data_IF_210626947461
#
_entry.id   IF_210626947461
#
_cell.length_a   1.000
_cell.length_b   1.000
_cell.length_c   1.000
_cell.angle_alpha   90.00
_cell.angle_beta   90.00
_cell.angle_gamma   90.00
#
_symmetry.space_group_name_H-M   'P 1'
#
loop_
_entity.id
_entity.type
_entity.pdbx_description
1 polymer ?
#
# COMPACT_ATOMS: atom_id res chain seq x y z
N UNK A 1 -25.94 -16.29 -12.66
CA UNK A 1 -24.87 -16.93 -13.73
C UNK A 1 -24.63 -16.25 -14.83
N UNK A 2 -23.68 -15.53 -14.59
CA UNK A 2 -22.52 -15.79 -13.56
C UNK A 2 -21.82 -14.49 -13.56
N UNK A 3 -21.07 -14.59 -11.80
CA UNK A 3 -20.47 -14.12 -11.28
C UNK A 3 -19.03 -13.78 -11.85
N UNK A 4 -18.56 -12.65 -12.77
CA UNK A 4 -17.30 -12.50 -13.09
C UNK A 4 -16.65 -11.15 -12.34
N UNK A 5 -16.13 -11.32 -10.97
CA UNK A 5 -15.37 -10.62 -10.06
C UNK A 5 -14.08 -10.82 -10.52
N UNK A 6 -13.47 -10.43 -11.61
CA UNK A 6 -12.23 -10.82 -12.13
C UNK A 6 -10.91 -10.22 -10.89
N UNK A 7 -10.28 -10.82 -10.55
CA UNK A 7 -8.97 -10.70 -10.01
C UNK A 7 -8.35 -9.99 -10.85
N UNK A 8 -8.32 -8.75 -11.36
CA UNK A 8 -7.08 -8.52 -12.46
C UNK A 8 -5.94 -7.89 -12.07
N UNK A 9 -5.14 -8.24 -10.59
CA UNK A 9 -3.79 -7.97 -10.15
C UNK A 9 -2.44 -8.12 -10.30
N UNK A 10 -2.69 -9.67 -10.58
CA UNK A 10 -1.82 -10.70 -11.35
C UNK A 10 -0.53 -10.29 -12.43
N UNK A 11 -1.44 -9.49 -13.46
CA UNK A 11 -0.45 -9.31 -14.28
C UNK A 11 0.60 -8.16 -14.69
N UNK A 12 0.17 -7.69 -13.37
CA UNK A 12 1.30 -6.18 -13.46
C UNK A 12 2.64 -6.20 -12.59
N UNK A 13 2.63 -7.38 -12.04
CA UNK A 13 4.05 -7.43 -10.92
C UNK A 13 3.77 -6.82 -9.77
N UNK A 14 2.67 -6.53 -9.47
CA UNK A 14 2.68 -5.85 -8.04
C UNK A 14 2.52 -7.06 -6.92
N UNK A 15 2.89 -6.47 -5.97
CA UNK A 15 2.48 -7.70 -4.19
C UNK A 15 1.48 -7.02 -3.97
N UNK A 16 0.30 -6.73 -4.31
CA UNK A 16 -0.63 -6.08 -3.06
C UNK A 16 -0.78 -6.57 -1.92
N UNK A 17 -0.90 -5.91 -0.73
CA UNK A 17 -0.97 -6.22 0.70
C UNK A 17 0.58 -6.10 1.31
N UNK A 18 1.52 -5.96 0.76
CA UNK A 18 2.97 -5.80 1.09
C UNK A 18 2.97 -4.30 1.01
N UNK A 19 4.74 -3.77 1.42
CA UNK A 19 4.80 -3.06 1.75
C UNK A 19 5.19 -2.20 0.47
N UNK A 20 4.76 -1.63 -0.49
CA UNK A 20 5.29 -1.71 -1.90
C UNK A 20 5.36 0.17 -1.74
N UNK A 21 6.34 0.64 -2.35
CA UNK A 21 6.36 1.90 -2.38
C UNK A 21 6.50 2.18 -4.24
N UNK A 22 5.69 3.71 -4.69
CA UNK A 22 6.14 4.42 -6.04
C UNK A 22 6.73 5.33 -6.47
N UNK A 23 8.64 4.61 -6.87
CA UNK A 23 9.37 5.79 -7.47
C UNK A 23 8.73 7.23 -7.83
N UNK A 24 9.14 8.37 -7.42
CA UNK A 24 8.33 9.31 -7.91
C UNK A 24 9.20 9.99 -9.16
N UNK A 25 10.37 9.32 -9.43
CA UNK A 25 10.83 9.41 -11.03
C UNK A 25 10.68 8.95 -11.77
N UNK A 26 10.36 7.13 -11.86
CA UNK A 26 10.15 6.34 -12.58
C UNK A 26 8.65 5.75 -12.57
N UNK A 27 8.05 5.95 -12.27
CA UNK A 27 6.59 5.63 -11.40
C UNK A 27 6.28 4.05 -11.18
N UNK A 28 7.50 3.66 -11.23
CA UNK A 28 7.64 1.78 -10.91
C UNK A 28 7.14 1.21 -9.71
N UNK A 29 6.59 0.65 -9.38
CA UNK A 29 6.40 -0.22 -7.77
C UNK A 29 7.42 -1.08 -7.90
N UNK A 30 7.64 -0.69 -5.84
CA UNK A 30 8.69 -1.59 -5.59
C UNK A 30 8.24 -2.34 -4.13
N UNK A 31 8.70 -3.37 -4.10
CA UNK A 31 8.42 -3.79 -2.39
C UNK A 31 9.84 -3.29 -1.35
N UNK A 32 9.43 -2.63 -0.86
CA UNK A 32 10.30 -2.23 0.19
C UNK A 32 11.29 -3.10 0.97
N UNK A 33 10.78 -4.71 1.16
CA UNK A 33 12.26 -5.61 1.77
C UNK A 33 13.31 -5.34 0.54
N UNK A 34 13.05 -5.41 -0.80
CA UNK A 34 13.90 -5.57 -1.74
C UNK A 34 15.45 -4.72 -1.65
N UNK A 35 15.07 -3.10 -0.96
CA UNK A 35 15.93 -2.41 -0.71
C UNK A 35 16.40 -2.45 0.96
N UNK A 36 16.05 -3.39 1.64
CA UNK A 36 15.81 -3.31 3.08
C UNK A 36 15.72 -2.64 3.72
N UNK A 37 14.42 -1.70 3.28
CA UNK A 37 13.68 -0.55 4.22
C UNK A 37 13.11 -1.54 5.40
N UNK A 38 13.61 -0.87 6.66
CA UNK A 38 12.83 -1.16 8.01
C UNK A 38 11.13 -1.05 7.65
N UNK A 39 10.49 -2.48 7.65
CA UNK A 39 8.68 -1.80 7.35
C UNK A 39 8.08 -2.13 9.12
N UNK A 40 8.26 -2.61 10.04
CA UNK A 40 7.85 -2.50 11.27
C UNK A 40 6.85 -1.33 11.36
N UNK A 41 7.10 -0.48 11.03
CA UNK A 41 5.94 0.07 11.43
C UNK A 41 5.40 0.94 9.80
N UNK A 42 5.49 0.48 8.30
CA UNK A 42 4.83 0.95 7.83
C UNK A 42 3.57 -0.01 7.92
N UNK A 43 2.34 0.49 6.77
CA UNK A 43 1.68 -0.13 6.03
C UNK A 43 1.55 -0.16 4.47
N UNK A 44 1.16 -1.61 4.62
CA UNK A 44 0.52 -1.32 2.80
C UNK A 44 -0.59 -0.32 2.43
N UNK A 45 -0.27 0.03 0.85
CA UNK A 45 -1.37 0.98 0.62
C UNK A 45 -1.13 3.15 1.31
N UNK A 46 0.17 3.20 2.06
CA UNK A 46 0.61 4.20 2.44
C UNK A 46 0.83 5.63 1.79
N UNK A 47 0.44 6.35 1.54
CA UNK A 47 0.92 7.58 0.60
C UNK A 47 1.54 8.68 0.85
N UNK A 48 1.55 8.57 2.26
CA UNK A 48 2.71 9.81 2.94
C UNK A 48 3.72 9.70 3.26
N UNK A 49 4.48 9.48 1.77
CA UNK A 49 5.89 9.01 1.92
C UNK A 49 6.62 10.12 0.25
N UNK A 50 7.64 10.36 0.39
CA UNK A 50 8.95 10.40 -1.02
C UNK A 50 9.65 9.17 -0.91
N UNK A 51 10.04 8.34 -1.96
CA UNK A 51 10.33 7.33 -2.37
C UNK A 51 11.35 7.09 -3.74
N UNK A 52 12.72 7.37 -3.82
CA UNK A 52 13.25 7.44 -5.03
C UNK A 52 14.13 6.07 -5.24
N UNK A 53 14.20 5.10 -5.95
CA UNK A 53 15.00 3.63 -6.26
C UNK A 53 16.31 4.32 -6.20
N UNK A 54 17.08 2.91 -6.23
CA UNK A 54 18.64 3.00 -6.17
C UNK A 54 19.26 3.72 -7.97
N UNK A 55 18.44 3.09 -8.61
CA UNK A 55 18.78 3.43 -10.47
C UNK A 55 18.62 5.10 -10.35
N UNK A 56 17.35 5.73 -9.93
CA UNK A 56 16.60 6.67 -9.97
C UNK A 56 17.65 7.52 -9.26
N UNK A 57 17.84 7.57 -7.87
CA UNK A 57 18.47 8.11 -7.12
C UNK A 57 20.14 8.38 -7.64
N UNK A 58 20.94 9.90 -7.03
CA UNK A 58 21.82 10.13 -8.04
C UNK A 58 23.26 9.65 -6.95
N UNK A 59 22.82 9.30 -6.08
CA UNK A 59 24.12 8.42 -5.07
C UNK A 59 24.14 7.23 -5.08
N UNK A 60 23.12 6.27 -6.19
CA UNK A 60 23.29 5.10 -6.18
C UNK A 60 22.82 4.37 -5.00
N UNK A 61 22.00 5.19 -4.02
CA UNK A 61 21.16 4.59 -2.72
C UNK A 61 19.72 4.96 -3.23
N UNK A 62 19.08 4.01 -2.65
CA UNK A 62 17.27 4.33 -1.88
C UNK A 62 17.35 5.56 -1.76
N UNK A 63 16.40 6.36 -2.01
CA UNK A 63 16.16 7.33 -0.93
C UNK A 63 14.22 7.12 0.01
N UNK A 64 14.37 7.27 1.38
CA UNK A 64 13.17 6.95 1.65
C UNK A 64 12.50 7.99 2.73
N UNK A 65 11.73 8.44 2.66
CA UNK A 65 11.33 9.90 3.36
C UNK A 65 9.79 9.67 3.84
N UNK A 66 9.40 9.63 5.01
CA UNK A 66 8.61 8.98 5.51
C UNK A 66 7.83 10.74 6.16
N UNK A 67 6.76 10.83 5.76
CA UNK A 67 5.70 12.13 6.24
C UNK A 67 4.65 12.05 7.13
N UNK A 68 4.37 12.88 7.67
CA UNK A 68 3.09 12.98 8.60
C UNK A 68 2.04 13.37 7.65
N UNK A 69 1.39 11.58 8.02
CA UNK A 69 -0.01 11.43 6.98
C UNK A 69 -1.00 12.73 8.04
N UNK A 70 -2.13 13.03 6.67
CA UNK A 70 -2.97 13.95 7.40
C UNK A 70 -4.76 13.37 7.14
N UNK A 71 -5.21 13.26 7.98
CA UNK A 71 -6.65 12.91 7.91
C UNK A 71 -6.93 12.25 6.50
N UNK A 72 -6.67 12.54 5.16
CA UNK A 72 -7.38 12.57 4.36
C UNK A 72 -6.27 11.02 3.68
N UNK A 73 -5.01 10.86 4.11
CA UNK A 73 -3.95 9.82 3.81
C UNK A 73 -4.02 8.79 4.51
N UNK A 74 -4.70 9.15 6.17
CA UNK A 74 -4.96 8.15 7.32
C UNK A 74 -6.39 7.21 6.86
N UNK A 75 -7.38 8.12 6.63
CA UNK A 75 -8.70 7.48 6.12
C UNK A 75 -7.92 6.19 4.84
N UNK A 76 -7.37 6.97 3.81
CA UNK A 76 -6.77 5.91 2.38
C UNK A 76 -6.65 4.97 3.07
N UNK A 77 -5.49 5.07 3.61
CA UNK A 77 -4.98 3.68 4.01
C UNK A 77 -5.19 3.12 5.03
N UNK A 78 -6.14 3.42 5.66
CA UNK A 78 -7.37 2.40 6.63
C UNK A 78 -8.06 1.76 5.87
N UNK A 79 -8.47 2.62 4.97
CA UNK A 79 -10.00 1.77 3.95
C UNK A 79 -9.39 1.09 3.13
N UNK A 80 -8.36 1.09 2.14
CA UNK A 80 -7.39 0.58 1.69
C UNK A 80 -6.84 -0.75 2.08
N UNK A 81 -6.78 -0.81 3.79
CA UNK A 81 -6.06 -2.14 4.86
C UNK A 81 -7.35 -3.08 3.92
N UNK A 82 -8.44 -2.33 5.08
CA UNK A 82 -10.02 -2.98 5.10
C UNK A 82 -10.15 -3.69 3.77
N UNK A 83 -10.08 -2.95 3.04
CA UNK A 83 -11.02 -3.80 1.82
C UNK A 83 -9.63 -4.63 1.19
N UNK A 84 -8.54 -4.62 0.88
CA UNK A 84 -7.75 -5.82 0.48
C UNK A 84 -8.12 -6.98 1.89
N UNK A 85 -7.81 -6.89 2.96
CA UNK A 85 -8.26 -7.86 4.17
C UNK A 85 -9.34 -8.20 3.82
N UNK A 86 -10.67 -7.75 3.56
CA UNK A 86 -12.22 -8.41 3.50
C UNK A 86 -11.76 -9.18 2.14
N UNK A 87 -11.20 -8.56 1.01
CA UNK A 87 -11.22 -9.26 -0.21
C UNK A 87 -10.65 -10.20 0.08
N UNK A 88 -9.34 -11.07 0.32
CA UNK A 88 -8.39 -12.10 0.66
C UNK A 88 -8.54 -12.87 1.88
N UNK A 89 -9.73 -12.66 2.65
CA UNK A 89 -9.64 -13.16 4.15
C UNK A 89 -11.56 -13.52 4.32
N UNK A 90 -12.59 -12.80 3.94
CA UNK A 90 -13.50 -13.07 3.79
C UNK A 90 -14.34 -13.84 2.89
N UNK A 91 -15.06 -14.77 3.45
CA UNK A 91 -15.87 -15.48 1.96
C UNK A 91 -16.73 -14.50 1.46
N UNK A 92 -17.47 -13.17 2.20
CA UNK A 92 -18.21 -12.53 1.53
C UNK A 92 -17.57 -11.35 1.94
N UNK A 93 -16.37 -10.63 0.38
CA UNK A 93 -15.53 -9.31 0.79
C UNK A 93 -17.40 -8.23 0.86
N UNK A 94 -16.68 -7.28 1.74
CA UNK A 94 -17.15 -6.29 1.89
C UNK A 94 -16.48 -4.86 1.41
N UNK A 95 -17.30 -3.83 0.96
CA UNK A 95 -16.51 -2.42 0.54
C UNK A 95 -16.93 -1.08 0.98
N UNK A 96 -17.81 -1.48 2.11
CA UNK A 96 -18.37 0.02 3.24
C UNK A 96 -17.92 -0.82 4.47
N UNK A 97 -17.24 0.04 5.30
CA UNK A 97 -16.56 -0.01 6.61
C UNK A 97 -17.15 0.97 7.32
N UNK A 98 -17.28 0.39 8.91
CA UNK A 98 -17.19 1.48 9.66
C UNK A 98 -16.46 2.31 10.56
N UNK A 99 -16.88 3.34 11.20
CA UNK A 99 -16.08 4.36 11.11
C UNK A 99 -15.24 4.05 12.15
N UNK A 100 -15.57 2.99 13.53
CA UNK A 100 -14.84 2.50 14.22
C UNK A 100 -14.20 1.49 14.25
N UNK A 101 -14.36 0.96 13.16
CA UNK A 101 -13.18 -0.37 12.40
C UNK A 101 -12.29 0.69 11.71
N UNK A 102 -11.94 1.58 10.98
CA UNK A 102 -11.72 2.59 10.33
C UNK A 102 -10.28 3.16 11.51
N UNK A 103 -10.60 3.44 12.55
CA UNK A 103 -10.21 4.32 13.43
C UNK A 103 -9.02 3.24 14.50
N UNK A 104 -9.78 2.01 14.55
CA UNK A 104 -8.93 1.08 15.10
C UNK A 104 -7.33 0.71 14.20
N UNK A 105 -7.86 0.31 12.79
CA UNK A 105 -6.40 0.47 12.26
C UNK A 105 -5.56 1.37 11.70
N UNK A 106 -5.33 2.26 12.51
CA UNK A 106 -4.82 3.47 12.49
C UNK A 106 -4.08 4.06 13.99
N UNK A 107 -4.32 3.33 14.98
CA UNK A 107 -4.13 2.61 16.25
C UNK A 107 -2.79 2.06 16.68
#
# INVERSE_FOLDING_TARGET
>A
MDTQAGSVDEENGRQLGEVELQCGICTKWFTADTFGIDTSSCLPFMTNYSFHCNVCHHSGNTYFLRKQANLKEMCLSALANLTWQSRTQDEHPKTMFSKDKVEMQLM
#
